data_IF_310979365336
#
_entry.id   IF_310979365336
#
_cell.length_a   1.000
_cell.length_b   1.000
_cell.length_c   1.000
_cell.angle_alpha   90.00
_cell.angle_beta   90.00
_cell.angle_gamma   90.00
#
_symmetry.space_group_name_H-M   'P 1'
#
loop_
_entity.id
_entity.type
_entity.pdbx_description
1 polymer ?
#
# COMPACT_ATOMS: atom_id res chain seq x y z
N UNK A 1 0.34 7.07 -12.19
CA UNK A 1 -0.42 5.81 -12.79
C UNK A 1 -1.26 4.94 -12.13
N UNK A 2 0.05 4.22 -11.00
CA UNK A 2 -1.10 3.36 -10.24
C UNK A 2 -1.75 3.50 -9.50
N UNK A 3 -1.76 5.25 -8.55
CA UNK A 3 -2.46 5.54 -7.93
C UNK A 3 -4.15 6.28 -8.66
N UNK A 4 -3.60 6.27 -10.13
CA UNK A 4 -5.09 7.11 -11.01
C UNK A 4 -5.55 5.36 -11.36
N UNK A 5 -5.31 4.39 -11.67
CA UNK A 5 -5.83 2.93 -12.06
C UNK A 5 -6.20 2.74 -10.71
N UNK A 6 -5.92 3.00 -9.35
CA UNK A 6 -6.72 2.37 -8.41
C UNK A 6 -7.67 3.21 -7.95
N UNK A 7 -7.27 4.78 -8.39
CA UNK A 7 -8.36 6.09 -7.93
C UNK A 7 -9.55 5.60 -8.87
N UNK A 8 -9.26 5.19 -10.46
CA UNK A 8 -10.53 4.48 -10.79
C UNK A 8 -11.35 3.34 -10.23
N UNK A 9 -10.61 2.43 -10.10
CA UNK A 9 -11.61 1.32 -9.46
C UNK A 9 -11.75 1.42 -8.38
N UNK A 10 -11.79 2.11 -7.67
CA UNK A 10 -12.20 2.79 -6.41
C UNK A 10 -13.34 3.81 -6.60
N UNK A 11 -13.60 4.09 -7.91
CA UNK A 11 -14.46 5.84 -7.57
C UNK A 11 -14.43 6.82 -6.95
N UNK A 12 -12.90 6.82 -6.52
CA UNK A 12 -12.62 8.42 -5.65
C UNK A 12 -11.26 8.74 -5.93
N UNK A 13 -11.41 9.78 -5.79
CA UNK A 13 -9.80 10.89 -6.23
C UNK A 13 -9.07 10.78 -5.13
N UNK A 14 -7.68 9.45 -5.13
CA UNK A 14 -6.68 9.22 -4.50
C UNK A 14 -5.56 10.32 -4.83
N UNK A 15 -4.96 10.65 -3.61
CA UNK A 15 -3.36 12.17 -3.65
C UNK A 15 -2.79 11.54 -2.82
N UNK A 16 -1.49 11.86 -3.40
CA UNK A 16 -0.82 11.71 -1.77
C UNK A 16 -0.84 12.30 -1.54
N UNK A 17 -0.47 12.30 0.04
CA UNK A 17 -0.54 13.33 1.36
C UNK A 17 0.33 13.00 2.36
N UNK A 18 1.04 13.93 2.98
CA UNK A 18 2.18 14.57 3.83
C UNK A 18 1.33 14.56 4.95
N UNK A 19 1.17 13.70 6.06
CA UNK A 19 0.98 14.61 7.81
C UNK A 19 2.16 14.89 8.24
N UNK A 20 1.82 16.07 9.04
CA UNK A 20 2.18 16.28 10.40
C UNK A 20 2.57 15.21 11.47
N UNK A 21 3.85 15.14 12.36
CA UNK A 21 3.91 14.30 13.51
C UNK A 21 3.67 15.15 14.70
N UNK A 22 3.46 15.09 16.07
CA UNK A 22 3.73 15.50 17.04
C UNK A 22 4.65 16.28 17.37
N UNK A 23 6.16 15.27 17.17
CA UNK A 23 7.43 15.61 17.64
C UNK A 23 8.18 16.68 16.48
N UNK A 24 7.26 17.01 15.45
CA UNK A 24 7.66 17.67 14.45
C UNK A 24 8.11 17.03 12.89
N UNK A 25 8.20 15.85 13.30
CA UNK A 25 8.05 14.67 11.93
C UNK A 25 7.01 14.67 11.02
N UNK A 26 7.75 13.69 9.81
CA UNK A 26 6.45 13.97 9.07
C UNK A 26 6.01 12.54 8.27
N UNK A 27 5.19 12.27 8.26
CA UNK A 27 4.39 11.03 7.27
C UNK A 27 4.00 11.24 6.05
N UNK A 28 4.28 10.10 5.18
CA UNK A 28 3.84 10.68 3.93
C UNK A 28 3.42 9.37 3.54
N UNK A 29 2.19 9.15 3.03
CA UNK A 29 1.26 7.97 2.80
C UNK A 29 1.02 8.58 1.00
N UNK A 30 1.36 7.39 0.40
CA UNK A 30 1.02 7.44 -1.00
C UNK A 30 -0.03 7.63 -1.60
N UNK A 31 -1.01 7.19 -1.60
CA UNK A 31 -2.66 7.85 -1.87
C UNK A 31 -3.72 8.41 -0.56
N UNK A 32 -4.28 9.07 -0.44
CA UNK A 32 -5.38 9.15 0.54
C UNK A 32 -6.33 9.88 -0.52
N UNK A 33 -7.95 9.33 0.36
CA UNK A 33 -9.06 10.14 -0.31
C UNK A 33 -9.59 10.32 1.25
N UNK A 34 -10.66 12.01 1.27
CA UNK A 34 -11.13 12.28 2.27
C UNK A 34 -12.50 11.72 2.40
N UNK A 35 -13.25 11.74 1.45
CA UNK A 35 -14.39 11.04 1.21
C UNK A 35 -14.86 9.78 0.10
N UNK A 36 -14.85 8.59 0.41
CA UNK A 36 -15.06 7.97 1.83
C UNK A 36 -13.42 8.36 2.26
N UNK A 37 -13.13 8.40 3.43
CA UNK A 37 -11.75 8.55 4.21
C UNK A 37 -10.99 7.38 4.22
N UNK A 38 -9.54 7.52 3.19
CA UNK A 38 -9.12 6.02 2.39
C UNK A 38 -7.57 6.45 2.40
N UNK A 39 -6.75 5.19 3.58
CA UNK A 39 -5.26 5.35 2.66
C UNK A 39 -4.76 4.52 2.74
N UNK A 40 -3.78 4.36 1.41
CA UNK A 40 -3.34 3.62 0.81
C UNK A 40 -1.82 3.76 0.82
N UNK A 41 -0.68 2.48 1.05
CA UNK A 41 0.80 2.21 0.51
C UNK A 41 0.46 1.63 -0.62
N UNK A 42 1.22 2.12 -1.62
CA UNK A 42 1.45 0.96 -3.03
C UNK A 42 2.74 0.55 -2.85
N UNK A 43 2.50 -1.02 -3.29
CA UNK A 43 4.08 -1.89 -3.55
C UNK A 43 3.89 -2.25 -5.11
N UNK A 44 4.46 -1.48 -5.97
CA UNK A 44 4.50 -1.98 -7.38
C UNK A 44 5.66 -3.12 -7.45
N UNK A 45 5.71 -3.82 -6.79
CA UNK A 45 6.64 -4.94 -6.92
C UNK A 45 5.90 -6.01 -8.14
N UNK A 46 6.67 -6.49 -8.55
CA UNK A 46 6.65 -7.87 -9.68
C UNK A 46 7.08 -9.29 -8.79
N UNK A 47 6.44 -10.23 -9.15
CA UNK A 47 7.17 -11.20 -8.46
C UNK A 47 6.90 -11.81 -6.91
N UNK A 48 7.56 -12.83 -6.39
CA UNK A 48 7.36 -13.12 -5.14
C UNK A 48 8.68 -12.03 -4.76
N UNK A 49 8.42 -12.01 -2.99
CA UNK A 49 8.88 -11.07 -2.07
C UNK A 49 9.88 -12.06 -1.61
N UNK A 50 11.12 -11.60 -1.68
CA UNK A 50 12.75 -12.15 -0.52
C UNK A 50 12.29 -11.28 0.61
N UNK A 51 13.10 -11.82 1.81
CA UNK A 51 12.64 -11.89 3.19
C UNK A 51 13.12 -10.10 3.99
N UNK A 52 13.99 -9.78 2.79
CA UNK A 52 14.17 -8.25 3.62
C UNK A 52 12.86 -7.15 2.57
N UNK A 53 11.93 -7.37 1.58
CA UNK A 53 11.29 -7.15 0.74
C UNK A 53 9.99 -6.88 1.70
N UNK A 54 9.77 -8.12 2.18
CA UNK A 54 8.54 -8.39 2.99
C UNK A 54 8.54 -7.33 4.62
N UNK A 55 9.87 -7.55 5.05
CA UNK A 55 10.58 -6.57 5.83
C UNK A 55 9.65 -4.98 5.46
N UNK A 56 9.66 -4.65 4.90
CA UNK A 56 10.11 -3.45 4.28
C UNK A 56 8.28 -3.10 4.26
N UNK A 57 7.43 -4.19 3.14
CA UNK A 57 6.20 -4.19 3.29
C UNK A 57 5.42 -4.41 4.84
N UNK A 58 6.18 -4.74 5.52
CA UNK A 58 5.39 -4.76 6.97
C UNK A 58 5.79 -3.34 7.76
N UNK A 59 6.63 -2.61 7.40
CA UNK A 59 7.30 -1.59 7.54
C UNK A 59 6.37 -0.23 6.80
N UNK A 60 6.44 -0.69 5.87
CA UNK A 60 5.13 0.31 5.05
C UNK A 60 3.47 0.31 5.72
N UNK A 61 3.50 -1.02 6.03
CA UNK A 61 2.09 -1.43 6.45
C UNK A 61 1.93 -0.78 8.03
N UNK A 62 2.78 -0.74 8.65
CA UNK A 62 3.04 -0.19 9.93
C UNK A 62 2.22 1.68 9.85
N UNK A 63 3.53 1.99 8.92
CA UNK A 63 3.27 3.20 8.90
C UNK A 63 1.39 3.80 8.53
N UNK A 64 1.32 3.34 7.76
CA UNK A 64 -0.53 3.46 7.42
C UNK A 64 -1.23 2.98 8.42
N UNK A 65 -1.09 2.22 9.36
CA UNK A 65 -1.94 1.81 10.75
C UNK A 65 -1.22 2.91 11.55
N UNK A 66 -0.57 3.52 11.78
CA UNK A 66 0.09 4.93 12.80
C UNK A 66 -0.54 6.21 11.82
N UNK A 67 -0.73 6.37 10.53
CA UNK A 67 -1.15 6.89 9.63
C UNK A 67 -2.56 7.84 10.18
N UNK A 68 -3.46 6.15 10.05
CA UNK A 68 -4.77 5.85 10.79
C UNK A 68 -5.16 7.07 12.22
N UNK A 69 -4.34 6.86 12.86
CA UNK A 69 -4.36 7.68 14.42
C UNK A 69 -3.99 8.98 14.62
N UNK A 70 -3.58 9.65 13.09
CA UNK A 70 -3.44 10.95 13.07
C UNK A 70 -4.40 11.84 12.39
N UNK A 71 -5.58 11.07 12.01
CA UNK A 71 -7.00 11.68 11.26
C UNK A 71 -7.79 11.50 12.57
N UNK A 72 -8.03 12.84 13.00
CA UNK A 72 -8.98 13.57 14.20
C UNK A 72 -10.60 13.84 13.68
N UNK A 73 -11.57 13.58 14.47
CA UNK A 73 -12.78 14.51 14.18
C UNK A 73 -13.37 13.39 12.79
N UNK A 74 -13.53 12.80 11.96
CA UNK A 74 -14.50 12.01 11.32
C UNK A 74 -14.19 10.69 11.45
N UNK A 75 -14.77 10.17 10.42
CA UNK A 75 -15.23 8.60 9.96
C UNK A 75 -13.28 7.68 9.83
N UNK A 76 -13.25 6.92 10.39
CA UNK A 76 -12.43 6.05 10.49
C UNK A 76 -11.53 5.83 9.02
N UNK A 77 -10.50 6.11 8.76
CA UNK A 77 -10.17 5.46 6.98
C UNK A 77 -10.44 4.40 7.21
N UNK A 78 -10.71 3.64 6.26
CA UNK A 78 -10.32 2.28 5.50
C UNK A 78 -8.73 2.36 5.07
N UNK A 79 -7.68 1.02 5.10
CA UNK A 79 -7.16 1.40 5.52
C UNK A 79 -6.62 0.19 3.86
N UNK A 80 -5.67 0.26 3.00
CA UNK A 80 -5.79 -0.09 1.60
C UNK A 80 -3.83 -0.77 1.45
N UNK A 81 -3.41 -2.02 1.64
CA UNK A 81 -1.92 -2.05 0.87
C UNK A 81 -2.41 -2.26 -0.08
N UNK A 82 -1.77 -1.97 -1.04
CA UNK A 82 -1.59 -1.99 -2.83
C UNK A 82 -0.73 -2.74 -3.27
N UNK A 83 -0.87 -3.65 -4.18
CA UNK A 83 0.17 -4.72 -4.75
C UNK A 83 -0.19 -4.32 -6.26
N UNK A 84 0.91 -4.83 -6.67
CA UNK A 84 0.72 -4.72 -8.60
C UNK A 84 0.58 -6.10 -9.32
N UNK A 85 0.53 -6.67 -8.13
CA UNK A 85 1.30 -8.02 -8.71
C UNK A 85 0.66 -8.91 -8.08
N UNK A 86 -0.03 -10.46 -8.57
CA UNK A 86 -0.59 -11.46 -8.03
C UNK A 86 0.22 -12.43 -7.13
N UNK A 87 1.69 -12.47 -7.31
CA UNK A 87 2.30 -13.11 -6.85
C UNK A 87 3.04 -12.12 -5.76
N UNK A 88 3.36 -11.41 -5.84
CA UNK A 88 3.74 -10.48 -4.60
C UNK A 88 2.93 -9.88 -3.23
N UNK A 89 1.46 -10.32 -4.23
CA UNK A 89 0.28 -10.47 -2.89
C UNK A 89 -0.04 -11.38 -2.00
N UNK A 90 0.49 -12.85 -2.35
CA UNK A 90 0.52 -14.11 -1.84
C UNK A 90 0.42 -14.38 -0.73
N UNK A 91 2.11 -13.45 -0.04
CA UNK A 91 2.23 -14.01 1.22
C UNK A 91 1.39 -13.01 2.13
N UNK A 92 0.85 -12.03 1.97
CA UNK A 92 0.14 -10.46 2.53
C UNK A 92 -1.66 -11.19 3.02
N UNK A 93 -1.86 -11.63 1.92
CA UNK A 93 -3.63 -12.08 1.73
C UNK A 93 -4.12 -12.47 2.94
N UNK A 94 -4.98 -11.89 3.32
CA UNK A 94 -5.62 -12.76 4.84
C UNK A 94 -5.94 -14.12 4.66
N UNK A 95 -6.14 -14.91 3.79
CA UNK A 95 -6.15 -16.17 3.33
C UNK A 95 -4.66 -16.87 3.19
N UNK A 96 -3.50 -16.25 3.44
CA UNK A 96 -2.54 -16.36 3.91
C UNK A 96 -2.44 -17.23 5.12
N UNK A 97 -1.07 -17.90 5.15
CA UNK A 97 -0.94 -18.91 7.17
C UNK A 97 0.26 -18.02 7.43
N UNK A 98 0.57 -17.26 6.97
CA UNK A 98 2.14 -15.73 7.11
C UNK A 98 1.14 -15.43 8.37
N UNK A 99 2.10 -15.10 9.27
CA UNK A 99 2.01 -14.05 10.69
C UNK A 99 1.86 -12.44 10.04
N UNK A 100 2.10 -12.31 8.89
CA UNK A 100 1.79 -10.70 8.56
C UNK A 100 0.69 -10.83 7.61
N UNK A 101 -0.12 -11.80 7.09
CA UNK A 101 -1.36 -11.58 6.61
C UNK A 101 -2.47 -12.00 7.99
N UNK A 102 -2.37 -12.26 8.87
CA UNK A 102 -3.23 -12.30 9.97
C UNK A 102 -2.48 -10.81 10.82
N UNK A 103 -1.33 -10.10 11.18
CA UNK A 103 -1.46 -9.28 11.34
C UNK A 103 -2.03 -7.95 10.81
N UNK A 104 -2.04 -8.45 9.23
CA UNK A 104 -2.60 -7.10 8.14
C UNK A 104 -3.82 -7.03 8.63
N UNK A 105 -4.35 -8.60 8.75
CA UNK A 105 -6.09 -8.59 9.21
C UNK A 105 -6.68 -8.02 10.55
N UNK A 106 -5.64 -8.11 11.61
CA UNK A 106 -6.44 -7.96 12.95
C UNK A 106 -5.77 -6.31 12.65
N UNK A 107 -4.67 -5.43 12.01
CA UNK A 107 -4.85 -4.51 11.90
C UNK A 107 -5.90 -3.71 10.99
N UNK A 108 -6.95 -4.47 10.64
CA UNK A 108 -7.80 -3.79 9.70
C UNK A 108 -7.13 -3.25 8.37
N UNK A 109 -6.23 -3.69 7.68
CA UNK A 109 -5.46 -3.20 6.91
C UNK A 109 -5.78 -4.37 5.26
N UNK A 110 -6.53 -4.06 4.45
CA UNK A 110 -7.47 -4.85 2.77
C UNK A 110 -5.84 -4.74 1.87
N UNK A 111 -5.56 -6.04 1.74
CA UNK A 111 -4.57 -6.02 0.93
C UNK A 111 -5.23 -6.30 -0.74
N UNK A 112 -5.10 -5.36 -1.42
CA UNK A 112 -5.72 -5.15 -2.57
C UNK A 112 -4.62 -5.12 -4.04
N UNK A 113 -4.94 -5.92 -4.96
CA UNK A 113 -4.48 -6.10 -6.06
C UNK A 113 -4.59 -5.13 -7.09
N UNK A 114 -4.08 -4.23 -7.95
CA UNK A 114 -4.44 -3.28 -9.16
C UNK A 114 -3.71 -3.95 -10.33
N UNK A 115 -3.75 -4.56 -11.28
CA UNK A 115 -2.73 -5.55 -12.26
C UNK A 115 -2.55 -3.84 -13.23
N UNK A 116 -1.73 -4.20 -13.67
CA UNK A 116 -1.32 -2.86 -14.43
C UNK A 116 -1.15 -3.60 -16.06
N UNK A 117 -1.53 -2.15 -16.48
CA UNK A 117 -1.21 -2.52 -18.53
C UNK A 117 -0.04 -3.02 -18.67
N UNK A 118 0.34 -4.11 -19.74
CA UNK A 118 1.37 -4.90 -20.06
C UNK A 118 2.29 -4.00 -19.72
N UNK A 119 2.40 -2.47 -20.78
CA UNK A 119 3.22 -1.91 -21.25
C UNK A 119 4.03 -1.23 -19.81
N UNK A 120 3.38 -0.91 -19.01
CA UNK A 120 3.34 -0.59 -17.35
C UNK A 120 4.22 -1.04 -16.62
N UNK A 121 3.93 -2.53 -16.98
CA UNK A 121 4.30 -4.06 -16.00
C UNK A 121 5.86 -4.30 -16.46
N UNK A 122 5.67 -4.02 -17.97
CA UNK A 122 7.28 -4.27 -18.49
C UNK A 122 8.05 -3.24 -18.14
N UNK A 123 7.69 -1.59 -17.78
CA UNK A 123 8.64 -0.77 -17.07
C UNK A 123 8.83 -0.88 -16.02
N UNK A 124 8.15 -1.49 -15.00
CA UNK A 124 7.81 -1.84 -13.38
C UNK A 124 9.41 -2.41 -13.93
N UNK A 125 9.40 -3.94 -14.37
CA UNK A 125 10.14 -5.10 -14.56
C UNK A 125 11.67 -4.50 -14.49
N UNK A 126 11.96 -3.47 -15.90
CA UNK A 126 12.79 -3.32 -16.15
C UNK A 126 13.47 -2.41 -15.15
N UNK A 127 12.78 -1.19 -14.36
CA UNK A 127 13.26 -0.46 -13.55
C UNK A 127 13.68 -1.46 -11.97
N UNK A 128 13.16 -2.48 -11.85
CA UNK A 128 13.23 -3.42 -10.43
C UNK A 128 15.08 -3.89 -10.75
N UNK A 129 15.08 -4.28 -12.59
CA UNK A 129 16.43 -5.22 -12.63
C UNK A 129 17.54 -4.03 -12.18
N UNK A 130 17.21 -3.04 -12.49
CA UNK A 130 18.33 -1.82 -12.13
C UNK A 130 18.56 -1.39 -10.93
N UNK A 131 17.92 -1.61 -9.85
CA UNK A 131 17.87 -1.41 -8.26
C UNK A 131 18.60 -2.39 -7.94
N UNK A 132 18.36 -3.83 -8.59
CA UNK A 132 19.32 -4.88 -8.02
C UNK A 132 20.51 -4.83 -8.68
N UNK A 133 21.14 -4.11 -9.28
CA UNK A 133 22.63 -4.23 -9.62
C UNK A 133 23.37 -3.20 -8.42
#
# INVERSE_FOLDING_TARGET
MVTELLSKQLGVVLKKRTFSLPNGGRIEIDAVSDTPPILCEIWAHQGAPKSAQKAKVMTDAMKLVYARTLITGGQTPELKFVFTDEEAATHFRHASTSWMAAALKVADVEVVVVPLPEDVRQAVIAAQRQQYR
#
